data_IF_485709940598
#
_entry.id   IF_485709940598
#
_cell.length_a   1.000
_cell.length_b   1.000
_cell.length_c   1.000
_cell.angle_alpha   90.00
_cell.angle_beta   90.00
_cell.angle_gamma   90.00
#
_symmetry.space_group_name_H-M   'P 1'
#
loop_
_entity.id
_entity.type
_entity.pdbx_description
1 polymer ?
#
# COMPACT_ATOMS: atom_id res chain seq x y z
N UNK A 1 18.16 4.14 -17.75
CA UNK A 1 16.90 3.72 -17.05
C UNK A 1 15.76 4.25 -16.92
N UNK A 2 14.57 2.90 -17.12
CA UNK A 2 13.38 3.78 -17.56
C UNK A 2 12.54 4.14 -16.51
N UNK A 3 11.49 4.42 -15.89
CA UNK A 3 10.51 5.28 -15.17
C UNK A 3 10.04 3.99 -14.39
N UNK A 4 10.05 2.52 -14.68
CA UNK A 4 9.50 1.56 -13.59
C UNK A 4 10.49 1.21 -12.50
N UNK A 5 11.76 0.98 -13.43
CA UNK A 5 12.82 0.77 -12.82
C UNK A 5 13.38 1.46 -11.69
N UNK A 6 13.29 3.20 -11.74
CA UNK A 6 12.95 4.10 -10.83
C UNK A 6 11.72 3.89 -9.36
N UNK A 7 10.87 3.53 -10.12
CA UNK A 7 9.90 3.18 -9.51
C UNK A 7 9.71 2.21 -8.53
N UNK A 8 10.22 1.02 -8.80
CA UNK A 8 10.85 -0.04 -8.10
C UNK A 8 12.17 0.17 -7.32
N UNK A 9 12.80 0.75 -7.35
CA UNK A 9 13.61 1.35 -6.36
C UNK A 9 13.04 2.16 -5.52
N UNK A 10 12.15 2.79 -5.70
CA UNK A 10 11.77 3.89 -4.63
C UNK A 10 10.61 2.90 -3.93
N UNK A 11 9.97 1.69 -4.69
CA UNK A 11 8.97 1.10 -3.73
C UNK A 11 9.78 -0.48 -3.21
N UNK A 12 10.98 -0.41 -3.50
CA UNK A 12 11.72 -1.58 -2.49
C UNK A 12 12.27 -0.76 -1.10
N UNK A 13 13.01 0.47 -1.53
CA UNK A 13 12.82 1.25 0.03
C UNK A 13 11.91 1.54 0.72
N UNK A 14 10.88 1.78 -0.04
CA UNK A 14 9.55 1.92 0.74
C UNK A 14 9.19 1.02 1.77
N UNK A 15 9.18 0.05 0.85
CA UNK A 15 8.75 -1.30 1.87
C UNK A 15 10.03 -1.80 2.80
N UNK A 16 11.08 -1.23 2.83
CA UNK A 16 12.25 -1.42 4.26
C UNK A 16 11.59 -0.14 5.02
N UNK A 17 10.96 1.17 5.19
CA UNK A 17 10.68 1.94 5.78
C UNK A 17 9.63 1.36 6.50
N UNK A 18 8.83 1.04 5.84
CA UNK A 18 7.01 0.90 6.18
C UNK A 18 7.49 -0.42 7.27
N UNK A 19 7.75 -1.57 6.66
CA UNK A 19 8.11 -2.47 7.75
C UNK A 19 8.81 -2.06 9.06
N UNK A 20 9.49 -1.08 8.55
CA UNK A 20 10.46 -0.89 9.90
C UNK A 20 9.56 0.16 10.99
N UNK A 21 8.55 0.70 10.05
CA UNK A 21 7.69 2.04 10.82
C UNK A 21 6.38 0.87 11.41
N UNK A 22 6.08 0.31 11.20
CA UNK A 22 5.26 -0.98 11.56
C UNK A 22 5.49 -1.61 12.60
N UNK A 23 7.18 -2.09 12.73
CA UNK A 23 7.54 -2.77 13.78
C UNK A 23 7.79 -1.93 15.20
N UNK A 24 8.01 -0.91 14.78
CA UNK A 24 7.93 0.52 15.90
C UNK A 24 6.20 0.53 16.55
N UNK A 25 4.96 0.28 16.02
CA UNK A 25 3.95 0.21 16.21
C UNK A 25 2.83 -0.62 16.20
N UNK A 26 2.67 -1.08 15.30
CA UNK A 26 1.50 -2.19 14.69
C UNK A 26 1.91 -2.89 13.52
N UNK A 27 2.28 -4.31 13.40
CA UNK A 27 3.00 -5.14 12.57
C UNK A 27 2.04 -4.75 11.80
N UNK A 28 2.31 -4.55 9.74
CA UNK A 28 1.69 -4.37 8.98
C UNK A 28 0.92 -3.42 8.55
N UNK A 29 0.72 -1.93 10.02
CA UNK A 29 0.17 -0.57 9.92
C UNK A 29 0.39 0.17 8.92
N UNK A 30 1.67 0.67 9.18
CA UNK A 30 2.38 1.34 7.91
C UNK A 30 1.52 1.12 6.42
N UNK A 31 2.10 -0.06 6.11
CA UNK A 31 1.65 -0.44 4.62
C UNK A 31 0.41 -0.49 4.19
N UNK A 32 -0.62 -0.84 5.42
CA UNK A 32 -2.09 -0.50 5.35
C UNK A 32 -2.57 0.85 4.90
N UNK A 33 -1.50 1.94 6.13
CA UNK A 33 -1.35 2.90 5.91
C UNK A 33 -1.26 4.05 4.55
N UNK A 34 -0.14 3.11 3.83
CA UNK A 34 0.00 4.04 2.47
C UNK A 34 -0.99 3.35 1.56
N UNK A 35 -1.36 1.84 1.22
CA UNK A 35 -2.21 1.17 0.62
C UNK A 35 -3.59 2.11 0.67
N UNK A 36 -3.79 2.55 2.04
CA UNK A 36 -5.41 3.33 1.96
C UNK A 36 -4.79 4.97 1.56
N UNK A 37 -4.00 5.62 1.45
CA UNK A 37 -3.43 6.78 0.94
C UNK A 37 -3.16 6.49 -0.61
N UNK A 38 -2.57 5.97 -1.04
CA UNK A 38 -3.02 5.24 -2.72
C UNK A 38 -3.84 5.16 -2.70
N UNK A 39 -5.08 4.43 -2.25
CA UNK A 39 -6.43 4.55 -2.55
C UNK A 39 -7.39 5.56 -2.83
N UNK A 40 -7.20 6.64 -1.46
CA UNK A 40 -7.96 7.41 -1.60
C UNK A 40 -7.50 8.83 -2.48
N UNK A 41 -5.70 9.27 -2.56
CA UNK A 41 -4.95 10.01 -3.04
C UNK A 41 -4.88 11.02 -2.05
N UNK A 42 -3.82 11.72 -2.36
CA UNK A 42 -3.49 12.82 -1.35
C UNK A 42 -3.89 14.19 -2.31
N UNK A 43 -4.54 14.93 -1.60
CA UNK A 43 -4.63 16.18 -2.70
C UNK A 43 -3.60 17.31 -2.29
N UNK A 44 -2.83 17.30 -4.12
CA UNK A 44 -1.86 18.08 -3.87
C UNK A 44 -0.30 17.45 -3.92
N UNK A 45 -0.63 16.36 -3.52
CA UNK A 45 0.89 15.60 -3.60
C UNK A 45 0.95 14.18 -4.26
N UNK A 46 -0.27 13.29 -4.38
CA UNK A 46 -0.36 12.29 -4.91
C UNK A 46 -2.14 11.97 -5.90
N UNK A 47 -2.00 10.73 -6.51
CA UNK A 47 -3.41 10.99 -7.05
C UNK A 47 -3.92 9.68 -7.02
N UNK A 48 -5.01 8.90 -7.01
CA UNK A 48 -4.99 7.86 -6.61
C UNK A 48 -4.63 6.59 -7.21
N UNK A 49 -4.04 5.84 -6.78
CA UNK A 49 -3.74 4.50 -8.14
C UNK A 49 -4.20 3.59 -6.90
N UNK A 50 -4.81 2.67 -7.77
CA UNK A 50 -5.48 1.37 -7.35
C UNK A 50 -4.48 0.28 -7.59
N UNK A 51 -3.71 0.23 -8.23
CA UNK A 51 -2.68 -0.70 -8.54
C UNK A 51 -1.54 -0.72 -7.64
N UNK A 52 -1.66 -0.05 -6.75
CA UNK A 52 0.20 0.89 -5.88
C UNK A 52 -0.91 0.38 -4.64
N UNK A 53 -2.56 0.67 -4.33
CA UNK A 53 -3.08 0.91 -3.22
C UNK A 53 -2.84 -0.94 -2.76
N UNK A 54 -3.37 -1.91 -4.30
CA UNK A 54 -3.88 -3.46 -3.88
C UNK A 54 -2.39 -3.67 -3.50
N UNK A 55 -1.15 -3.56 -4.12
CA UNK A 55 0.07 -3.84 -3.35
C UNK A 55 0.48 -3.81 -2.43
N UNK A 56 0.35 -2.77 -1.79
CA UNK A 56 0.50 -2.58 -0.47
C UNK A 56 -0.34 -3.25 0.59
N UNK A 57 -1.72 -3.14 0.25
CA UNK A 57 -2.82 -3.78 1.51
C UNK A 57 -2.62 -5.00 1.33
N UNK A 58 -2.15 -5.80 0.22
CA UNK A 58 -1.30 -7.03 0.08
C UNK A 58 -0.61 -7.63 1.02
N UNK A 59 0.23 -6.74 0.79
CA UNK A 59 1.57 -6.79 1.86
C UNK A 59 1.18 -6.70 3.51
N UNK A 60 0.02 -5.90 3.38
CA UNK A 60 -0.30 -5.55 5.31
C UNK A 60 -0.84 -6.73 5.20
N UNK A 61 -2.11 -7.06 4.44
CA UNK A 61 -2.68 -8.57 5.20
C UNK A 61 -2.09 -9.54 4.79
N UNK A 62 -0.84 -9.96 4.48
CA UNK A 62 0.22 -10.79 4.33
C UNK A 62 1.08 -10.68 5.94
N UNK A 63 0.99 -9.87 6.76
CA UNK A 63 1.76 -9.23 7.68
C UNK A 63 0.65 -9.48 8.81
N UNK A 64 -0.65 -9.60 8.26
CA UNK A 64 -1.66 -10.45 9.36
C UNK A 64 -2.65 -9.28 9.83
N UNK A 65 -2.49 -7.96 9.44
CA UNK A 65 -3.23 -6.95 9.56
C UNK A 65 -4.81 -7.32 8.94
N UNK A 66 -5.62 -7.65 9.81
CA UNK A 66 -6.67 -7.84 8.81
C UNK A 66 -7.77 -7.09 8.15
N UNK A 67 -7.68 -5.88 8.51
CA UNK A 67 -8.18 -4.53 8.28
C UNK A 67 -7.53 -4.38 6.91
N UNK A 68 -6.63 -4.84 6.28
CA UNK A 68 -5.80 -4.58 5.04
C UNK A 68 -6.45 -5.91 3.95
N UNK A 69 -6.58 -6.80 4.37
CA UNK A 69 -7.83 -7.86 4.05
C UNK A 69 -9.02 -7.22 3.53
N UNK A 70 -9.53 -6.78 4.74
CA UNK A 70 -10.81 -6.60 4.32
C UNK A 70 -11.15 -5.13 3.43
N UNK A 71 -10.21 -4.60 3.20
CA UNK A 71 -10.18 -3.36 1.98
C UNK A 71 -9.91 -4.02 1.12
N UNK A 72 -9.02 -5.28 1.04
CA UNK A 72 -8.80 -5.64 -0.42
C UNK A 72 -9.99 -6.29 -0.86
N UNK A 73 -10.99 -6.71 0.06
CA UNK A 73 -11.91 -7.79 -0.67
C UNK A 73 -13.27 -6.73 -0.92
N UNK A 74 -13.13 -5.09 -0.58
CA UNK A 74 -13.73 -4.06 -0.94
C UNK A 74 -14.26 -4.11 -2.35
N UNK A 75 -15.61 -3.54 -2.45
CA UNK A 75 -15.65 -3.72 -4.05
C UNK A 75 -15.10 -2.51 -4.27
N UNK A 76 -14.25 -1.99 -4.25
CA UNK A 76 -13.44 -0.42 -4.93
C UNK A 76 -11.98 -1.58 -5.30
N UNK A 77 -11.86 -2.55 -4.72
CA UNK A 77 -10.33 -3.16 -4.61
C UNK A 77 -10.71 -4.69 -5.98
N UNK A 78 -11.42 -5.50 -5.43
CA UNK A 78 -12.08 -6.46 -5.76
C UNK A 78 -12.76 -6.44 -7.08
N UNK A 79 -12.78 -5.63 -7.70
CA UNK A 79 -13.26 -5.53 -9.03
C UNK A 79 -14.89 -5.38 -9.21
N UNK A 80 -15.32 -4.19 -9.97
CA UNK A 80 -16.25 -3.50 -9.82
C UNK A 80 -16.52 -3.42 -11.14
N UNK A 81 -16.68 -3.82 -12.29
CA UNK A 81 -16.71 -3.87 -13.99
C UNK A 81 -17.34 -2.81 -14.53
#
# INVERSE_FOLDING_TARGET
MDYETRAKAGDSAAQHYLRWASALSRTGYAEYWAGVHFLNGIKGFMAPDKTRASGWLKESCAQGFDSACDELDSPVLAGGG
#
